data_IF_187260414923
#
_entry.id   IF_187260414923
#
_cell.length_a   1.000
_cell.length_b   1.000
_cell.length_c   1.000
_cell.angle_alpha   90.00
_cell.angle_beta   90.00
_cell.angle_gamma   90.00
#
_symmetry.space_group_name_H-M   'P 1'
#
loop_
_entity.id
_entity.type
_entity.pdbx_description
1 polymer ?
#
# COMPACT_ATOMS: atom_id res chain seq x y z
N UNK A 1 -33.16 28.67 -47.20
CA UNK A 1 -32.56 27.47 -46.84
C UNK A 1 -31.55 27.09 -46.20
N UNK A 2 -31.45 26.43 -45.28
CA UNK A 2 -29.83 25.61 -44.79
C UNK A 2 -29.31 26.55 -43.62
N UNK A 3 -29.42 26.98 -42.55
CA UNK A 3 -29.12 26.20 -41.22
C UNK A 3 -27.91 26.18 -40.67
N UNK A 4 -27.17 26.70 -39.94
CA UNK A 4 -25.88 26.99 -38.98
C UNK A 4 -25.99 25.83 -38.41
N UNK A 5 -25.00 25.37 -38.30
CA UNK A 5 -24.38 24.53 -37.49
C UNK A 5 -22.99 24.67 -36.65
N UNK A 6 -22.99 25.47 -35.29
CA UNK A 6 -21.91 25.41 -34.58
C UNK A 6 -21.41 24.24 -33.75
N UNK A 7 -19.94 24.01 -34.52
CA UNK A 7 -19.44 23.04 -34.20
C UNK A 7 -18.85 22.97 -32.46
N UNK A 8 -20.19 22.02 -31.65
CA UNK A 8 -19.75 22.04 -30.25
C UNK A 8 -18.67 20.76 -29.93
N UNK A 9 -17.09 21.39 -29.78
CA UNK A 9 -16.60 19.96 -29.20
C UNK A 9 -17.20 19.76 -27.78
N UNK A 10 -17.93 18.78 -27.97
CA UNK A 10 -18.37 17.74 -26.77
C UNK A 10 -17.06 16.96 -26.64
N UNK A 11 -16.33 17.21 -25.43
CA UNK A 11 -14.82 16.45 -24.60
C UNK A 11 -15.77 15.51 -24.07
N UNK A 12 -15.89 14.36 -24.96
CA UNK A 12 -16.49 12.87 -23.97
C UNK A 12 -15.71 12.56 -23.13
N UNK A 13 -15.67 12.60 -22.27
CA UNK A 13 -15.09 11.60 -21.49
C UNK A 13 -15.91 9.98 -21.06
N UNK A 14 -15.35 9.67 -21.70
CA UNK A 14 -16.04 7.97 -21.68
C UNK A 14 -15.30 7.68 -20.31
N UNK A 15 -15.95 7.73 -19.18
CA UNK A 15 -15.48 7.12 -18.14
C UNK A 15 -16.32 5.10 -18.41
N UNK A 16 -14.90 4.52 -18.76
CA UNK A 16 -14.96 2.99 -18.92
C UNK A 16 -15.30 2.92 -17.40
N UNK A 17 -16.42 2.41 -17.13
CA UNK A 17 -16.96 1.19 -16.32
C UNK A 17 -16.61 0.20 -16.14
N UNK A 18 -15.24 0.07 -16.34
CA UNK A 18 -14.88 -1.81 -16.65
C UNK A 18 -15.68 -2.48 -14.82
N UNK A 19 -16.14 -3.79 -15.22
CA UNK A 19 -16.57 -4.15 -13.49
C UNK A 19 -15.62 -5.08 -13.82
N UNK A 20 -14.16 -4.30 -12.59
CA UNK A 20 -13.13 -5.00 -12.16
C UNK A 20 -13.69 -6.21 -11.92
N UNK A 21 -13.92 -7.45 -12.50
CA UNK A 21 -13.89 -8.89 -12.35
C UNK A 21 -13.25 -8.87 -11.73
N UNK A 22 -13.45 -9.12 -9.78
CA UNK A 22 -12.75 -9.51 -8.85
C UNK A 22 -11.57 -10.87 -8.73
N UNK A 23 -10.46 -10.78 -9.43
CA UNK A 23 -9.80 -12.25 -9.58
C UNK A 23 -10.12 -12.79 -7.85
N UNK A 24 -10.76 -13.59 -7.56
CA UNK A 24 -10.49 -14.56 -6.23
C UNK A 24 -8.94 -14.70 -5.97
N UNK A 25 -8.33 -14.19 -6.03
CA UNK A 25 -6.83 -14.54 -5.51
C UNK A 25 -7.08 -14.82 -4.08
N UNK A 26 -6.77 -16.35 -4.09
CA UNK A 26 -6.96 -16.99 -2.43
C UNK A 26 -6.01 -16.05 -1.68
N UNK A 27 -6.50 -16.10 -0.25
CA UNK A 27 -5.74 -15.24 0.25
C UNK A 27 -4.32 -15.71 0.63
N UNK A 28 -3.04 -14.76 0.53
CA UNK A 28 -1.94 -15.00 0.86
C UNK A 28 -1.04 -15.38 2.57
N UNK A 29 -0.57 -16.25 2.92
CA UNK A 29 0.12 -15.82 4.04
C UNK A 29 1.14 -15.68 3.37
N UNK A 30 2.08 -14.60 4.40
CA UNK A 30 3.30 -14.40 3.99
C UNK A 30 4.10 -13.94 5.56
N UNK A 31 5.18 -13.96 5.81
CA UNK A 31 5.91 -13.80 7.29
C UNK A 31 6.66 -12.87 7.43
N UNK A 32 6.75 -11.79 7.88
CA UNK A 32 7.24 -10.69 8.32
C UNK A 32 8.08 -10.79 8.44
N UNK A 33 9.05 -9.65 8.93
CA UNK A 33 10.25 -9.29 9.16
C UNK A 33 10.23 -10.37 10.86
N UNK A 34 9.78 -10.02 12.15
CA UNK A 34 9.25 -10.47 12.92
C UNK A 34 9.06 -11.73 12.94
N UNK A 35 8.65 -12.81 12.27
CA UNK A 35 8.39 -13.42 12.05
C UNK A 35 6.65 -13.99 12.68
N UNK A 36 6.08 -13.21 12.06
CA UNK A 36 4.49 -13.36 12.11
C UNK A 36 4.12 -13.38 10.67
N UNK A 37 3.11 -14.19 10.90
CA UNK A 37 2.43 -14.83 9.72
C UNK A 37 1.00 -13.49 9.52
N UNK A 38 1.03 -13.09 8.12
CA UNK A 38 0.03 -12.13 7.89
C UNK A 38 -0.50 -12.71 6.79
N UNK A 39 -2.20 -12.50 6.54
CA UNK A 39 -2.98 -13.13 5.44
C UNK A 39 -3.18 -11.58 4.83
N UNK A 40 -3.09 -11.71 3.10
CA UNK A 40 -3.23 -11.12 2.55
C UNK A 40 -4.23 -10.74 1.17
N UNK A 41 -5.02 -10.12 1.08
CA UNK A 41 -5.33 -9.11 1.94
C UNK A 41 -6.00 -9.49 3.23
N UNK A 42 -5.30 -8.84 4.26
CA UNK A 42 -6.46 -9.01 5.26
C UNK A 42 -8.05 -8.58 5.70
N UNK A 43 -9.00 -9.49 6.13
CA UNK A 43 -9.98 -8.82 6.36
C UNK A 43 -10.20 -7.85 7.42
N UNK A 44 -11.63 -7.45 7.57
CA UNK A 44 -12.02 -6.33 8.46
C UNK A 44 -10.83 -4.73 8.62
N UNK A 45 -10.12 -4.18 7.93
CA UNK A 45 -9.65 -3.47 7.95
C UNK A 45 -9.35 -2.52 6.73
N UNK A 46 -9.97 -1.41 6.24
CA UNK A 46 -8.84 -1.04 4.90
C UNK A 46 -7.36 -1.50 4.75
N UNK A 47 -7.36 -2.01 3.96
CA UNK A 47 -5.48 -2.10 3.91
C UNK A 47 -5.01 -1.43 2.81
N UNK A 48 -3.85 -1.25 2.55
CA UNK A 48 -3.07 -0.95 1.46
C UNK A 48 -1.29 -1.75 1.79
N UNK A 49 -1.07 -2.79 0.62
CA UNK A 49 0.26 -3.31 0.57
C UNK A 49 0.63 -2.38 -0.59
N UNK A 50 1.85 -1.80 0.21
CA UNK A 50 2.81 -1.25 -0.81
C UNK A 50 4.58 -2.43 -1.54
N UNK A 51 4.69 -2.03 -2.53
CA UNK A 51 6.01 -2.44 -3.06
C UNK A 51 6.70 -1.51 -2.86
N UNK A 52 8.11 -1.77 -2.32
CA UNK A 52 9.36 -1.36 -2.98
C UNK A 52 10.57 -2.12 -3.37
N UNK A 53 11.24 -1.51 -3.07
CA UNK A 53 12.95 -2.28 -3.66
C UNK A 53 13.88 -1.23 -2.69
N UNK A 54 15.30 -1.82 -2.49
CA UNK A 54 16.22 -1.10 -2.00
C UNK A 54 16.36 0.15 -2.29
N UNK A 55 16.27 0.19 -3.83
CA UNK A 55 16.85 1.44 -4.63
C UNK A 55 15.85 2.76 -4.31
N UNK A 56 14.42 2.18 -3.94
CA UNK A 56 13.13 3.04 -3.61
C UNK A 56 12.88 3.25 -1.90
N UNK A 57 13.93 3.07 -1.41
CA UNK A 57 14.12 3.43 0.31
C UNK A 57 13.45 4.50 0.58
N UNK A 58 14.07 5.81 -0.08
CA UNK A 58 13.60 7.60 0.10
C UNK A 58 12.17 7.85 -0.32
N UNK A 59 11.91 7.07 -1.03
CA UNK A 59 10.42 7.51 -1.93
C UNK A 59 9.57 6.79 -1.19
N UNK A 60 9.67 5.29 -0.44
CA UNK A 60 8.96 4.73 -0.16
C UNK A 60 8.65 5.30 1.24
N UNK A 61 9.78 5.53 2.13
CA UNK A 61 9.71 6.74 3.35
C UNK A 61 9.11 7.72 2.91
N UNK A 62 8.88 8.42 2.33
CA UNK A 62 8.33 9.83 1.82
C UNK A 62 6.98 9.40 1.74
N UNK A 63 6.56 8.61 1.31
CA UNK A 63 4.83 7.73 1.22
C UNK A 63 4.18 7.38 2.38
N UNK A 64 5.02 6.74 2.99
CA UNK A 64 4.66 6.06 4.32
C UNK A 64 4.35 7.10 5.03
N UNK A 65 4.96 7.93 5.01
CA UNK A 65 4.55 9.22 5.75
C UNK A 65 3.24 10.04 5.33
N UNK A 66 3.11 9.99 4.46
CA UNK A 66 1.69 10.51 4.13
C UNK A 66 0.45 9.89 4.49
N UNK A 67 0.54 8.66 5.10
CA UNK A 67 -0.39 7.70 5.56
C UNK A 67 -0.11 7.80 6.84
N UNK A 68 0.68 8.98 7.70
CA UNK A 68 0.48 9.42 8.86
C UNK A 68 -0.52 9.37 9.89
N UNK A 69 -1.68 10.26 9.13
CA UNK A 69 -3.12 10.64 9.52
C UNK A 69 -4.08 9.71 9.83
N UNK A 70 -3.78 7.92 9.22
CA UNK A 70 -4.51 6.94 9.63
C UNK A 70 -3.74 6.05 10.62
N UNK A 71 -2.25 6.55 10.92
CA UNK A 71 -1.72 5.43 11.49
C UNK A 71 -2.38 5.47 13.26
N UNK A 72 -2.93 4.41 13.46
CA UNK A 72 -3.52 4.08 14.59
C UNK A 72 -5.31 3.95 14.81
N UNK A 73 -5.90 3.75 13.70
CA UNK A 73 -7.20 4.11 13.52
C UNK A 73 -7.46 2.03 13.17
N UNK A 74 -8.54 2.37 13.88
CA UNK A 74 -8.80 0.65 14.05
C UNK A 74 -9.08 0.05 13.27
N UNK A 75 -9.58 0.34 11.91
CA UNK A 75 -10.21 -0.04 10.68
C UNK A 75 -9.33 0.32 10.03
N UNK A 76 -7.66 0.71 9.77
CA UNK A 76 -6.77 0.88 9.00
C UNK A 76 -5.00 -0.38 8.82
N UNK A 77 -4.21 -0.72 8.22
CA UNK A 77 -3.85 -1.29 7.80
C UNK A 77 -2.87 -1.03 6.84
N UNK A 78 -1.32 -0.70 6.99
CA UNK A 78 -0.41 -1.09 6.07
C UNK A 78 0.28 -2.15 5.84
N UNK A 79 0.89 -2.57 4.90
CA UNK A 79 1.91 -3.62 4.65
C UNK A 79 2.53 -2.94 3.62
N UNK A 80 4.06 -3.31 4.29
CA UNK A 80 5.05 -3.05 3.23
C UNK A 80 5.35 -4.34 2.45
N UNK A 81 5.82 -5.18 1.03
CA UNK A 81 6.51 -5.82 0.62
C UNK A 81 7.83 -5.24 -0.52
N UNK A 82 8.89 -5.77 0.56
CA UNK A 82 10.46 -5.31 -0.05
C UNK A 82 10.77 -6.00 -0.94
N UNK A 83 10.91 -5.74 -1.91
CA UNK A 83 11.79 -6.53 -3.18
C UNK A 83 12.96 -6.65 -2.92
N UNK A 84 13.67 -7.67 -2.81
CA UNK A 84 15.41 -7.89 -2.49
C UNK A 84 15.74 -9.15 -3.61
N UNK A 85 15.10 -9.58 -4.56
CA UNK A 85 15.39 -10.50 -5.36
C UNK A 85 16.32 -10.15 -5.90
N UNK A 86 17.54 -11.41 -5.97
CA UNK A 86 19.01 -11.33 -6.68
C UNK A 86 19.96 -9.83 -5.73
N UNK A 87 19.06 -9.02 -4.95
CA UNK A 87 20.34 -8.27 -4.71
C UNK A 87 20.68 -8.61 -3.21
N UNK A 88 20.30 -9.84 -2.37
CA UNK A 88 21.33 -10.06 -1.21
C UNK A 88 21.35 -11.89 -0.89
N UNK A 89 22.65 -12.12 -0.98
CA UNK A 89 23.10 -13.23 -0.85
C UNK A 89 22.37 -14.16 0.60
N UNK A 90 22.25 -15.49 0.48
CA UNK A 90 21.47 -16.02 1.41
C UNK A 90 22.14 -15.95 2.77
N UNK A 91 23.10 -15.74 3.03
CA UNK A 91 24.75 -15.55 4.26
C UNK A 91 23.71 -13.98 4.96
N UNK A 92 23.53 -12.84 4.17
CA UNK A 92 23.46 -11.61 4.62
C UNK A 92 21.91 -11.49 4.33
N UNK A 93 20.75 -12.17 4.32
CA UNK A 93 19.11 -12.47 4.46
C UNK A 93 19.53 -11.65 6.02
N UNK A 94 20.09 -12.28 6.87
CA UNK A 94 19.48 -11.99 8.62
C UNK A 94 19.91 -10.64 9.09
N UNK A 95 21.20 -10.53 8.37
CA UNK A 95 21.36 -8.92 8.52
C UNK A 95 20.81 -7.57 8.09
N UNK A 96 20.12 -8.19 6.44
CA UNK A 96 19.28 -7.25 6.54
C UNK A 96 17.94 -7.22 7.10
N UNK A 97 17.63 -7.93 6.88
CA UNK A 97 16.65 -8.11 8.28
C UNK A 97 16.28 -7.46 9.30
N UNK A 98 17.12 -7.68 10.13
CA UNK A 98 18.10 -7.12 11.47
C UNK A 98 17.70 -5.52 11.08
N UNK A 99 18.76 -4.55 10.03
CA UNK A 99 18.27 -3.87 9.86
C UNK A 99 17.02 -2.89 9.11
N UNK A 100 16.37 -3.83 8.94
CA UNK A 100 14.52 -3.32 8.88
C UNK A 100 13.97 -3.54 9.93
N UNK A 101 14.11 -4.70 10.89
CA UNK A 101 13.48 -4.55 12.66
C UNK A 101 14.12 -3.26 13.14
N UNK A 102 15.58 -2.55 13.02
CA UNK A 102 15.97 -1.49 13.87
C UNK A 102 15.19 0.07 12.84
N UNK A 103 14.70 -0.16 11.69
CA UNK A 103 14.38 0.71 11.10
C UNK A 103 11.85 0.97 11.57
N UNK A 104 11.98 -0.55 11.59
CA UNK A 104 10.54 -0.36 12.21
C UNK A 104 10.32 0.15 13.67
N UNK A 105 11.36 0.23 14.78
CA UNK A 105 11.90 0.33 15.62
C UNK A 105 11.49 1.96 16.04
N UNK A 106 12.28 2.35 14.92
CA UNK A 106 12.18 4.12 14.81
C UNK A 106 10.98 4.37 14.25
N UNK A 107 10.50 3.93 13.18
CA UNK A 107 8.97 4.08 12.32
C UNK A 107 8.17 4.33 13.46
N UNK A 108 8.03 3.20 14.62
CA UNK A 108 7.21 2.89 15.66
C UNK A 108 7.48 3.62 16.21
N UNK A 109 8.34 4.47 16.76
CA UNK A 109 8.65 6.01 17.62
C UNK A 109 7.78 6.86 17.45
N UNK A 110 8.15 7.16 15.83
CA UNK A 110 7.95 8.26 15.26
C UNK A 110 6.35 8.34 14.92
N UNK A 111 5.76 7.10 15.19
CA UNK A 111 4.36 7.06 14.77
C UNK A 111 3.11 7.23 16.13
N UNK A 112 3.85 7.44 17.12
CA UNK A 112 3.25 7.59 18.36
C UNK A 112 1.81 8.48 18.20
N UNK A 113 2.29 9.84 17.67
CA UNK A 113 1.50 10.76 18.17
C UNK A 113 0.62 10.73 17.13
N UNK A 114 0.57 10.08 16.02
CA UNK A 114 -1.22 9.75 15.69
C UNK A 114 -1.63 8.69 15.64
N UNK A 115 -1.07 7.57 16.67
CA UNK A 115 -1.72 6.76 17.25
C UNK A 115 -2.94 7.21 18.62
N UNK A 116 -1.98 8.05 19.27
CA UNK A 116 -2.49 8.81 20.25
C UNK A 116 -4.03 9.44 19.86
N UNK A 117 -3.33 10.57 18.79
CA UNK A 117 -4.15 11.31 18.16
C UNK A 117 -6.03 10.46 17.69
N UNK A 118 -5.28 9.04 17.19
CA UNK A 118 -6.85 8.42 16.86
C UNK A 118 -7.01 7.46 18.04
N UNK A 119 -6.78 7.83 19.05
CA UNK A 119 -7.77 6.93 20.43
C UNK A 119 -6.87 5.83 20.17
N UNK A 120 -6.05 5.47 20.08
CA UNK A 120 -5.55 3.94 19.80
C UNK A 120 -4.07 3.75 21.23
N UNK A 121 -4.39 3.06 21.90
CA UNK A 121 -3.12 2.85 23.07
C UNK A 121 -2.22 1.70 22.60
N UNK A 122 -2.62 0.91 21.56
CA UNK A 122 -1.06 -0.01 20.74
C UNK A 122 -0.34 0.35 20.81
N UNK A 123 0.46 -0.44 20.86
CA UNK A 123 2.08 -0.11 20.65
C UNK A 123 1.49 0.10 18.98
N UNK A 124 2.53 1.07 18.30
CA UNK A 124 2.52 1.31 17.10
C UNK A 124 3.41 -0.08 16.36
N UNK A 125 4.56 -0.78 16.84
CA UNK A 125 5.52 -1.73 16.50
C UNK A 125 4.55 -2.69 16.04
N UNK A 126 3.53 -3.31 16.96
CA UNK A 126 2.32 -4.54 16.65
C UNK A 126 1.94 -4.09 15.11
N UNK A 127 1.38 -3.23 14.70
CA UNK A 127 1.12 -2.92 13.80
C UNK A 127 1.94 -2.37 12.62
N UNK A 128 2.94 -2.20 12.44
CA UNK A 128 4.17 -2.06 11.53
C UNK A 128 4.23 -3.83 10.78
N UNK A 129 4.56 -3.78 9.45
CA UNK A 129 4.64 -4.89 9.06
C UNK A 129 5.58 -5.02 7.51
N UNK A 130 6.42 -5.51 7.94
CA UNK A 130 7.23 -5.67 6.39
C UNK A 130 7.57 -6.80 6.11
N UNK A 131 7.25 -7.30 4.74
CA UNK A 131 7.45 -8.50 4.11
C UNK A 131 8.45 -8.47 3.33
N UNK A 132 9.94 -9.39 3.47
CA UNK A 132 11.06 -9.47 2.82
C UNK A 132 10.77 -10.48 1.43
N UNK A 133 10.51 -10.30 0.27
CA UNK A 133 10.54 -11.17 -1.03
C UNK A 133 11.88 -11.24 -1.35
N UNK A 134 12.42 -12.34 -1.48
CA UNK A 134 13.99 -12.86 -1.91
C UNK A 134 13.67 -13.53 -2.95
N UNK A 135 12.74 -14.40 -3.16
CA UNK A 135 12.56 -15.06 -4.59
C UNK A 135 11.46 -14.67 -5.29
N UNK A 136 10.70 -13.62 -4.79
CA UNK A 136 9.14 -12.95 -5.97
C UNK A 136 8.06 -14.04 -5.63
N UNK A 137 7.98 -15.07 -4.62
CA UNK A 137 6.98 -15.36 -4.29
C UNK A 137 5.74 -14.45 -3.88
N UNK A 138 5.32 -13.94 -3.13
CA UNK A 138 4.62 -13.15 -2.64
C UNK A 138 4.28 -11.99 -3.54
N UNK A 139 5.10 -11.15 -4.15
CA UNK A 139 5.12 -10.79 -5.67
C UNK A 139 4.48 -10.98 -6.38
N UNK A 140 4.99 -11.88 -7.32
CA UNK A 140 3.88 -12.40 -8.25
C UNK A 140 2.50 -12.74 -8.01
N UNK A 141 2.20 -12.78 -6.18
CA UNK A 141 0.68 -12.85 -6.41
C UNK A 141 -0.25 -11.60 -6.60
N UNK A 142 1.01 -10.51 -6.25
CA UNK A 142 0.29 -9.20 -7.16
C UNK A 142 0.49 -8.73 -8.35
N UNK A 143 0.64 -9.64 -9.05
CA UNK A 143 1.32 -9.81 -10.79
C UNK A 143 2.45 -8.65 -10.78
N UNK A 144 3.19 -8.43 -9.66
CA UNK A 144 5.02 -7.57 -9.47
C UNK A 144 5.13 -8.30 -9.82
N UNK A 145 5.67 -9.13 -10.89
CA UNK A 145 6.78 -10.25 -11.36
C UNK A 145 7.66 -9.42 -11.76
N UNK A 146 7.94 -8.03 -12.21
CA UNK A 146 9.09 -7.21 -12.94
C UNK A 146 9.36 -6.21 -11.63
N UNK A 147 10.80 -6.25 -11.49
CA UNK A 147 11.34 -5.30 -10.69
C UNK A 147 11.22 -4.09 -11.49
N UNK A 148 10.64 -3.10 -10.60
CA UNK A 148 10.24 -1.32 -11.14
C UNK A 148 11.08 -0.09 -10.47
N UNK A 149 11.15 0.59 -10.84
CA UNK A 149 11.58 2.07 -10.33
C UNK A 149 11.00 3.09 -10.32
N UNK A 150 9.87 2.33 -9.60
CA UNK A 150 8.72 3.20 -8.67
C UNK A 150 8.03 2.59 -7.87
N UNK A 151 7.40 2.77 -6.66
CA UNK A 151 6.54 2.12 -5.46
C UNK A 151 5.43 1.73 -6.37
N UNK A 152 5.03 0.50 -5.54
CA UNK A 152 3.50 0.24 -6.70
C UNK A 152 2.30 0.26 -5.05
N UNK A 153 1.09 0.51 -4.92
CA UNK A 153 0.28 -0.13 -4.23
C UNK A 153 -1.09 -0.80 -4.41
N UNK A 154 -1.43 -1.19 -3.92
CA UNK A 154 -2.44 -2.26 -4.24
C UNK A 154 -3.50 -2.30 -2.82
N UNK A 155 -5.11 -1.39 -2.67
CA UNK A 155 -5.74 -1.17 -1.93
C UNK A 155 -6.51 -2.03 -1.51
N UNK A 156 -7.34 -2.46 -0.42
CA UNK A 156 -7.84 -3.31 -0.37
C UNK A 156 -9.32 -2.90 0.31
N UNK A 157 -10.82 -3.01 0.35
CA UNK A 157 -11.36 -2.49 1.19
C UNK A 157 -11.30 -3.70 2.65
N UNK A 158 -12.69 -3.30 3.08
CA UNK A 158 -12.54 -4.50 5.04
C UNK A 158 -13.01 -5.40 4.43
N UNK A 159 -13.53 -5.96 3.87
CA UNK A 159 -13.91 -7.51 2.77
C UNK A 159 -13.05 -8.04 2.29
N UNK A 160 -11.65 -7.28 2.72
CA UNK A 160 -10.54 -8.05 1.75
C UNK A 160 -10.91 -8.00 -0.14
N UNK A 161 -11.57 -7.24 -0.52
CA UNK A 161 -11.64 -7.13 -2.01
C UNK A 161 -10.97 -5.82 -2.32
N UNK A 162 -10.05 -5.64 -3.51
CA UNK A 162 -9.34 -4.99 -3.80
C UNK A 162 -10.02 -3.87 -4.82
N UNK A 163 -10.37 -2.73 -4.35
CA UNK A 163 -10.61 -1.65 -4.68
C UNK A 163 -9.68 -0.17 -5.74
N UNK A 164 -8.35 -0.97 -5.66
CA UNK A 164 -7.97 0.26 -6.37
C UNK A 164 -6.60 -0.14 -6.48
N UNK A 165 -5.81 -0.12 -7.63
CA UNK A 165 -4.26 -0.52 -7.61
C UNK A 165 -3.26 0.90 -8.62
N UNK A 166 -2.04 1.47 -8.54
CA UNK A 166 -1.54 2.14 -8.33
C UNK A 166 -0.35 1.52 -9.16
N UNK A 167 0.59 1.08 -10.10
CA UNK A 167 1.20 0.26 -10.46
C UNK A 167 2.61 1.37 -11.13
N UNK A 168 2.28 2.72 -10.97
CA UNK A 168 2.71 4.06 -11.79
C UNK A 168 2.61 4.94 -10.99
N UNK A 169 3.21 5.30 -9.90
CA UNK A 169 3.51 6.71 -9.68
C UNK A 169 4.37 7.23 -8.66
N UNK A 170 5.00 8.26 -9.79
CA UNK A 170 6.46 9.42 -8.86
C UNK A 170 5.72 10.23 -8.07
N UNK A 171 4.25 10.48 -8.08
CA UNK A 171 4.02 11.57 -7.54
C UNK A 171 2.97 11.47 -6.26
N UNK A 172 3.78 11.54 -4.81
CA UNK A 172 3.58 11.23 -3.36
C UNK A 172 2.25 12.01 -3.03
N UNK A 173 2.19 13.42 -3.82
CA UNK A 173 0.92 14.37 -3.23
C UNK A 173 -0.18 13.59 -4.19
N UNK A 174 -0.04 13.10 -5.11
CA UNK A 174 -1.23 12.73 -5.81
C UNK A 174 -1.80 11.26 -5.05
N UNK A 175 -0.91 10.34 -4.52
CA UNK A 175 -0.61 9.44 -4.08
C UNK A 175 -1.94 9.74 -2.50
N UNK A 176 -0.97 10.71 -1.83
CA UNK A 176 -1.37 11.78 -0.64
C UNK A 176 -2.76 12.51 -0.76
N UNK A 177 -3.45 13.04 -1.89
CA UNK A 177 -4.55 13.11 -1.98
C UNK A 177 -5.64 12.12 -2.40
N UNK A 178 -4.64 11.02 -3.31
CA UNK A 178 -6.49 10.21 -3.42
C UNK A 178 -6.35 9.11 -1.70
N UNK A 179 -5.82 8.98 -0.66
CA UNK A 179 -5.73 8.08 0.35
C UNK A 179 -6.65 9.93 1.34
N UNK A 180 -6.71 11.03 1.24
CA UNK A 180 -7.71 11.99 1.62
C UNK A 180 -9.14 12.09 1.21
N UNK A 181 -8.90 11.64 -0.16
CA UNK A 181 -10.33 11.39 -0.74
C UNK A 181 -11.04 10.02 -0.14
N UNK A 182 -10.15 9.14 -0.47
CA UNK A 182 -10.68 7.47 0.07
C UNK A 182 -11.02 7.32 1.97
N UNK A 183 -10.21 8.00 2.55
CA UNK A 183 -10.91 8.05 3.84
C UNK A 183 -11.93 9.43 4.27
N UNK A 184 -11.16 10.22 3.92
CA UNK A 184 -12.61 11.61 3.80
C UNK A 184 -14.22 10.80 3.46
N UNK A 185 -14.27 10.76 2.20
CA UNK A 185 -15.70 10.01 2.01
C UNK A 185 -16.39 8.88 2.83
N UNK A 186 -15.42 7.68 3.94
CA UNK A 186 -16.26 7.03 4.69
C UNK A 186 -16.39 7.51 5.47
N UNK A 187 -16.43 8.65 6.61
CA UNK A 187 -17.28 9.09 7.26
C UNK A 187 -18.70 9.83 6.77
N UNK A 188 -18.55 9.72 5.83
CA UNK A 188 -20.26 10.06 5.06
C UNK A 188 -20.89 9.19 4.83
N UNK A 189 -20.83 7.58 5.36
CA UNK A 189 -21.53 6.75 4.77
C UNK A 189 -21.75 5.67 5.93
N UNK A 190 -22.22 6.37 7.11
CA UNK A 190 -21.42 5.00 8.52
C UNK A 190 -22.77 6.00 8.93
#
# INVERSE_FOLDING_TARGET
>A
MKVTLLSLFACLVTATLFPAMAADTAPIQAQDVDGQWRTLPPKGRLTIVMYTNADLEAESKALNKTLDPYRGAQDFLFIQIVDLRGEIPGIARRMAEKQIRKELDIEATREKPFYAKNGSKTDPRANLSTIVDYGGSYLSRFNWDDRVEMVRFAIYNSKGVEIRRIDNTADSKAVASYFRTLFGSNTAAQ
#
